data_IF_531960139482
#
_entry.id   IF_531960139482
#
_cell.length_a   1.000
_cell.length_b   1.000
_cell.length_c   1.000
_cell.angle_alpha   90.00
_cell.angle_beta   90.00
_cell.angle_gamma   90.00
#
_symmetry.space_group_name_H-M   'P 1'
#
loop_
_entity.id
_entity.type
_entity.pdbx_description
1 polymer ?
#
# COMPACT_ATOMS: atom_id res chain seq x y z
N UNK A 1 -4.28 -4.49 -4.67
CA UNK A 1 -3.59 -3.68 -3.51
C UNK A 1 -2.33 -3.54 -3.58
N UNK A 2 -1.61 -4.63 -3.53
CA UNK A 2 -0.40 -4.90 -3.56
C UNK A 2 0.64 -4.32 -4.80
N UNK A 3 -0.13 -4.60 -6.13
CA UNK A 3 0.47 -4.20 -7.49
C UNK A 3 -0.11 -2.61 -7.94
N UNK A 4 -0.66 -1.95 -7.07
CA UNK A 4 -0.61 -0.51 -6.99
C UNK A 4 0.25 0.40 -5.93
N UNK A 5 0.77 -0.25 -5.13
CA UNK A 5 1.67 -0.08 -4.27
C UNK A 5 3.05 -0.20 -5.54
N UNK A 6 3.64 -1.58 -5.69
CA UNK A 6 4.42 -1.60 -6.56
C UNK A 6 4.41 -1.06 -7.74
N UNK A 7 3.33 -0.30 -8.45
CA UNK A 7 2.97 0.68 -9.27
C UNK A 7 3.95 2.19 -9.23
N UNK A 8 3.58 2.23 -7.66
CA UNK A 8 4.12 3.13 -7.06
C UNK A 8 5.42 3.48 -7.01
N UNK A 9 5.64 2.17 -6.54
CA UNK A 9 7.28 2.15 -6.45
C UNK A 9 8.08 2.06 -7.71
N UNK A 10 7.58 2.05 -8.40
CA UNK A 10 8.41 1.53 -10.19
C UNK A 10 8.44 3.36 -10.42
N UNK A 11 7.03 3.83 -10.27
CA UNK A 11 7.05 5.41 -10.82
C UNK A 11 8.83 6.19 -9.98
N UNK A 12 8.28 5.90 -8.35
CA UNK A 12 9.27 6.58 -7.83
C UNK A 12 10.83 6.36 -7.88
N UNK A 13 11.28 5.07 -8.51
CA UNK A 13 12.14 4.59 -8.87
C UNK A 13 12.81 5.16 -10.20
N UNK A 14 11.73 5.72 -10.95
CA UNK A 14 12.08 6.09 -12.19
C UNK A 14 12.46 7.50 -12.14
N UNK A 15 11.98 8.36 -11.37
CA UNK A 15 12.08 9.53 -10.66
C UNK A 15 11.01 10.25 -11.12
N UNK A 16 9.83 9.44 -11.61
CA UNK A 16 8.62 10.36 -11.90
C UNK A 16 7.41 10.90 -10.94
N UNK A 17 7.83 10.38 -9.57
CA UNK A 17 7.41 11.22 -8.62
C UNK A 17 8.13 11.48 -7.53
N UNK A 18 7.60 12.99 -7.01
CA UNK A 18 8.70 13.41 -5.87
C UNK A 18 8.44 12.17 -4.58
N UNK A 19 9.02 11.49 -4.13
CA UNK A 19 9.41 11.05 -2.78
C UNK A 19 10.50 11.27 -2.24
N UNK A 20 10.28 11.12 -0.44
CA UNK A 20 11.30 11.36 0.84
C UNK A 20 12.00 10.13 0.63
N UNK A 21 13.21 10.12 1.23
CA UNK A 21 14.30 9.12 1.27
C UNK A 21 13.69 8.34 2.32
N UNK A 22 13.05 8.75 3.44
CA UNK A 22 12.43 7.96 4.65
C UNK A 22 11.37 7.56 3.92
N UNK A 23 11.08 7.36 2.95
CA UNK A 23 9.58 6.35 2.54
C UNK A 23 10.14 5.17 1.11
N UNK A 24 11.97 5.47 1.00
CA UNK A 24 12.03 4.45 -0.05
C UNK A 24 11.39 4.41 -1.35
N UNK A 25 10.66 5.17 -1.52
CA UNK A 25 9.89 5.37 -3.12
C UNK A 25 8.29 4.81 -2.47
N UNK A 26 7.64 4.63 -1.60
CA UNK A 26 6.66 3.82 -1.55
C UNK A 26 5.98 4.78 -0.93
N UNK A 27 4.55 4.74 -0.87
CA UNK A 27 3.14 5.92 -0.50
C UNK A 27 3.38 6.07 0.74
N UNK A 28 2.34 6.88 1.07
CA UNK A 28 2.53 7.23 2.77
C UNK A 28 1.09 6.38 3.14
N UNK A 29 0.49 6.55 2.62
CA UNK A 29 -0.68 5.68 2.90
C UNK A 29 -1.81 5.16 1.37
N UNK A 30 -2.90 4.65 1.90
CA UNK A 30 -3.65 4.22 0.99
C UNK A 30 -4.41 5.06 -0.21
N UNK A 31 -4.95 6.16 0.70
CA UNK A 31 -5.81 7.21 0.81
C UNK A 31 -4.82 8.05 -1.04
N UNK A 32 -3.54 8.21 -0.72
CA UNK A 32 -2.53 8.52 -1.82
C UNK A 32 -2.71 7.82 -2.87
N UNK A 33 -3.08 6.29 -2.86
CA UNK A 33 -3.05 6.12 -4.07
C UNK A 33 -4.23 5.84 -5.10
N UNK A 34 -5.33 6.66 -4.23
CA UNK A 34 -6.67 6.82 -4.48
C UNK A 34 -6.56 8.32 -5.44
N UNK A 35 -6.39 9.27 -4.08
CA UNK A 35 -6.19 10.58 -4.83
C UNK A 35 -5.31 11.10 -5.93
N UNK A 36 -4.09 9.68 -6.23
CA UNK A 36 -3.46 10.46 -6.73
C UNK A 36 -1.95 11.02 -7.19
N UNK A 37 -1.29 11.39 -7.46
CA UNK A 37 0.12 12.01 -6.99
C UNK A 37 0.38 12.77 -8.61
N UNK A 38 1.06 13.68 -8.20
CA UNK A 38 1.85 14.36 -9.55
C UNK A 38 2.75 13.97 -10.55
N UNK A 39 2.92 13.44 -10.97
CA UNK A 39 3.45 12.80 -12.69
C UNK A 39 4.11 14.10 -12.78
N UNK A 40 5.97 13.53 -13.21
CA UNK A 40 6.36 14.42 -14.24
C UNK A 40 6.19 14.09 -15.78
N UNK A 41 5.92 15.35 -16.62
CA UNK A 41 5.13 15.34 -17.34
C UNK A 41 3.72 15.21 -17.66
N UNK A 42 3.15 14.79 -16.39
CA UNK A 42 1.59 15.16 -16.70
C UNK A 42 1.66 16.92 -15.98
N UNK A 43 0.96 18.19 -16.76
CA UNK A 43 0.99 19.16 -16.48
C UNK A 43 0.25 19.71 -15.54
N UNK A 44 -0.80 18.72 -15.50
CA UNK A 44 -2.17 19.25 -13.99
C UNK A 44 -2.45 17.89 -13.52
N UNK A 45 -2.30 16.92 -14.21
CA UNK A 45 -2.94 15.84 -13.96
C UNK A 45 -2.37 14.62 -12.56
N UNK A 46 -3.14 14.53 -11.99
CA UNK A 46 -2.69 13.47 -10.86
C UNK A 46 -2.70 12.15 -11.55
N UNK A 47 -1.47 11.22 -11.23
CA UNK A 47 -2.23 9.64 -11.82
C UNK A 47 -2.30 9.06 -10.70
N UNK A 48 -3.30 8.29 -11.13
CA UNK A 48 -3.89 7.17 -9.95
C UNK A 48 -3.93 5.83 -9.74
N UNK A 49 -3.17 5.38 -8.99
CA UNK A 49 -3.09 3.84 -8.82
C UNK A 49 -4.38 2.86 -8.60
N UNK A 50 -5.05 3.53 -7.62
CA UNK A 50 -6.24 2.95 -7.65
C UNK A 50 -7.84 3.19 -7.93
N UNK A 51 -8.78 2.92 -8.38
CA UNK A 51 -10.01 3.54 -8.77
C UNK A 51 -10.91 3.85 -7.10
N UNK A 52 -10.59 2.87 -6.35
CA UNK A 52 -11.05 3.42 -4.96
C UNK A 52 -10.51 1.82 -4.17
N UNK A 53 -10.19 1.84 -2.47
CA UNK A 53 -9.49 1.32 -1.52
C UNK A 53 -11.18 -0.03 -1.79
N UNK A 54 -10.26 -1.54 -2.36
CA UNK A 54 -11.22 -2.41 -2.36
C UNK A 54 -11.42 -3.13 -0.73
N UNK A 55 -12.59 -3.64 -0.48
CA UNK A 55 -13.39 -3.75 0.89
C UNK A 55 -12.43 -5.21 0.51
N UNK A 56 -12.08 -5.27 1.79
CA UNK A 56 -11.54 -7.14 2.51
C UNK A 56 -12.76 -8.26 2.05
N UNK A 57 -12.15 -9.27 0.90
CA UNK A 57 -13.41 -10.24 1.27
C UNK A 57 -13.35 -11.28 2.15
N UNK A 58 -12.50 -11.01 3.49
CA UNK A 58 -12.83 -11.78 4.25
C UNK A 58 -13.00 -11.00 5.84
N UNK A 59 -12.89 -9.78 6.17
CA UNK A 59 -13.79 -9.32 6.60
C UNK A 59 -14.75 -8.38 6.97
N UNK A 60 -15.04 -8.07 5.50
CA UNK A 60 -16.38 -6.94 4.86
C UNK A 60 -16.10 -5.34 4.99
N UNK A 61 -14.59 -4.90 5.36
CA UNK A 61 -14.08 -3.76 5.79
C UNK A 61 -13.31 -3.55 4.70
N UNK A 62 -13.59 -1.72 4.20
CA UNK A 62 -12.32 -1.25 4.26
C UNK A 62 -10.57 -1.26 4.57
N UNK A 63 -11.01 -1.75 5.60
CA UNK A 63 -9.74 -1.79 6.98
C UNK A 63 -8.46 -2.39 6.81
N UNK A 64 -7.79 -2.11 5.85
CA UNK A 64 -6.82 -3.49 5.77
C UNK A 64 -5.42 -3.22 6.59
N UNK A 65 -4.64 -4.35 7.37
CA UNK A 65 -3.38 -3.96 7.72
C UNK A 65 -2.25 -3.42 7.11
N UNK A 66 -1.36 -2.41 6.99
CA UNK A 66 -0.43 -1.53 6.51
C UNK A 66 1.18 -1.99 7.48
N UNK A 67 1.97 -2.99 6.48
CA UNK A 67 3.41 -2.62 6.92
C UNK A 67 4.17 -2.15 6.47
N UNK A 68 5.24 -1.05 7.36
CA UNK A 68 5.91 -0.44 6.29
C UNK A 68 7.28 -1.38 5.76
N UNK A 69 8.03 -0.38 4.79
CA UNK A 69 9.15 -1.30 4.29
C UNK A 69 10.25 -1.26 5.55
N UNK A 70 10.39 -0.43 6.36
CA UNK A 70 10.94 -0.69 7.67
C UNK A 70 10.96 -1.86 9.03
N UNK A 71 9.42 -2.34 8.66
CA UNK A 71 9.22 -3.03 9.57
C UNK A 71 9.15 -4.31 9.57
N UNK A 72 9.79 -5.16 10.76
CA UNK A 72 10.46 -6.55 10.12
C UNK A 72 8.84 -7.36 9.63
N UNK A 73 9.70 -8.66 8.99
CA UNK A 73 8.25 -9.49 7.98
C UNK A 73 6.93 -10.04 8.98
N UNK A 74 7.02 -10.24 10.28
CA UNK A 74 6.22 -10.05 11.34
C UNK A 74 5.50 -9.33 11.96
N UNK A 75 5.80 -8.02 11.41
CA UNK A 75 5.68 -6.97 12.61
C UNK A 75 3.95 -6.84 12.07
N UNK A 76 3.07 -6.28 13.08
CA UNK A 76 1.24 -6.25 13.23
C UNK A 76 1.63 -4.58 13.29
N UNK A 77 2.45 -3.99 14.06
CA UNK A 77 2.41 -2.50 14.17
C UNK A 77 2.69 -1.95 12.78
N UNK A 78 2.22 -0.62 12.52
CA UNK A 78 2.50 0.04 11.37
C UNK A 78 2.83 1.31 12.50
N UNK A 79 4.35 1.94 11.88
CA UNK A 79 4.26 3.43 12.58
C UNK A 79 3.97 4.24 11.73
N UNK A 80 3.20 4.33 11.24
CA UNK A 80 2.99 5.42 10.39
C UNK A 80 3.93 5.65 9.49
N UNK A 81 4.94 5.22 8.71
CA UNK A 81 6.04 5.66 7.56
C UNK A 81 5.18 5.13 6.10
N UNK A 82 5.42 4.25 5.34
CA UNK A 82 5.23 3.89 3.99
C UNK A 82 4.44 3.14 4.31
N UNK A 83 3.69 2.04 3.00
CA UNK A 83 2.93 1.66 2.83
C UNK A 83 3.87 0.53 1.83
N UNK A 84 4.24 -0.66 2.14
CA UNK A 84 4.76 -1.54 1.65
C UNK A 84 3.97 -2.47 1.15
N UNK A 85 3.32 -2.72 2.69
CA UNK A 85 2.50 -4.10 1.98
C UNK A 85 0.89 -3.85 2.57
N UNK A 86 0.19 -4.78 2.32
CA UNK A 86 -1.24 -4.88 2.80
C UNK A 86 -1.48 -6.01 3.34
N UNK A 87 -2.46 -6.17 4.33
CA UNK A 87 -2.63 -7.69 5.23
C UNK A 87 -4.59 -7.64 5.44
N UNK A 88 -4.75 -8.98 5.13
CA UNK A 88 -6.33 -8.64 5.98
C UNK A 88 -6.31 -8.35 7.56
N UNK A 89 -6.92 -7.51 8.07
CA UNK A 89 -7.59 -7.72 9.58
C UNK A 89 -8.38 -9.20 10.55
N UNK A 90 -8.82 -10.11 8.94
CA UNK A 90 -9.44 -10.81 9.34
C UNK A 90 -8.72 -11.95 10.67
N UNK A 91 -9.61 -12.35 11.26
CA UNK A 91 -8.72 -13.32 12.06
C UNK A 91 -9.29 -14.77 11.89
N UNK A 92 -9.37 -14.97 10.99
CA UNK A 92 -10.09 -15.79 10.06
C UNK A 92 -8.55 -16.44 9.84
N UNK A 93 -8.82 -18.19 9.40
CA UNK A 93 -7.81 -18.97 9.13
C UNK A 93 -8.09 -19.25 7.78
N UNK A 94 -7.47 -19.76 7.05
CA UNK A 94 -7.25 -20.07 5.36
C UNK A 94 -7.71 -21.63 5.55
N UNK A 95 -7.74 -22.35 4.68
CA UNK A 95 -8.05 -23.67 4.35
C UNK A 95 -6.86 -24.67 4.64
N UNK A 96 -5.68 -23.58 4.66
CA UNK A 96 -4.12 -24.49 4.69
C UNK A 96 -4.32 -24.17 6.43
N UNK A 97 -5.09 -23.77 6.89
CA UNK A 97 -4.56 -23.27 8.58
C UNK A 97 -3.23 -22.25 8.73
N UNK A 98 -3.33 -21.58 7.75
CA UNK A 98 -2.47 -19.90 7.48
C UNK A 98 -3.78 -19.11 7.98
N UNK A 99 -3.06 -17.71 8.74
CA UNK A 99 -4.12 -16.91 9.10
C UNK A 99 -4.02 -15.85 7.89
N UNK A 100 -5.37 -15.37 7.63
CA UNK A 100 -5.60 -14.24 6.45
C UNK A 100 -4.57 -13.01 6.78
N UNK A 101 -3.84 -12.64 8.01
CA UNK A 101 -3.03 -11.59 8.41
C UNK A 101 -1.65 -12.12 7.85
N UNK A 102 -1.02 -13.42 7.84
CA UNK A 102 -0.14 -14.05 7.48
C UNK A 102 0.18 -14.24 5.46
N UNK A 103 -0.94 -13.71 5.25
CA UNK A 103 -1.01 -13.95 3.67
C UNK A 103 -0.80 -12.83 2.92
#
# INVERSE_FOLDING_TARGET
LRQAIDRYKDFADRGMIPTNADSFGYPPDLKTLVKGVPVKGAASAKYKFLRRIPVDPFSGESNWGLRAMQDDPDSKSWGGGNVFDVYSKSYGTALDGTKYEDW
#
